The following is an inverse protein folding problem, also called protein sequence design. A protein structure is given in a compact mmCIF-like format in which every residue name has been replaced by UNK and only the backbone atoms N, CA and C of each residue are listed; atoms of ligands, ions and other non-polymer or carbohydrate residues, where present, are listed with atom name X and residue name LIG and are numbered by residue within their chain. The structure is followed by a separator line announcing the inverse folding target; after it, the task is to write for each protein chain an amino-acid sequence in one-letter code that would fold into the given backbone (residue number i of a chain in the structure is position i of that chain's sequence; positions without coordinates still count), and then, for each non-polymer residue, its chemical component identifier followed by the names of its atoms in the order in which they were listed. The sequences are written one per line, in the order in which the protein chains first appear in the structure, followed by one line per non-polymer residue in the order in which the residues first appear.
data_IF_594703775130
#
_entry.id   IF_594703775130
#
_cell.length_a   1.000
_cell.length_b   1.000
_cell.length_c   1.000
_cell.angle_alpha   90.00
_cell.angle_beta   90.00
_cell.angle_gamma   90.00
#
_symmetry.space_group_name_H-M   'P 1'
#
loop_
_entity.id
_entity.type
_entity.pdbx_description
1 polymer ?
#
# COMPACT_ATOMS: atom_id res chain seq x y z
N UNK A 1 -18.16 8.89 -8.58
CA UNK A 1 -17.69 7.69 -8.21
C UNK A 1 -17.90 6.31 -7.07
N UNK A 2 -18.66 5.46 -7.45
CA UNK A 2 -19.24 4.99 -6.68
C UNK A 2 -18.76 3.56 -6.87
N UNK A 3 -18.22 3.04 -5.24
CA UNK A 3 -17.04 2.30 -5.54
C UNK A 3 -18.05 0.70 -4.70
N UNK A 4 -18.07 -0.60 -5.38
CA UNK A 4 -19.02 -1.44 -5.12
C UNK A 4 -17.72 -2.43 -4.14
N UNK A 5 -17.38 -2.26 -3.46
CA UNK A 5 -16.73 -3.72 -2.14
C UNK A 5 -18.00 -4.38 -1.93
N UNK A 6 -17.70 -5.78 -1.53
CA UNK A 6 -18.48 -7.04 -0.68
C UNK A 6 -17.30 -6.67 0.07
N UNK A 7 -17.91 -6.74 1.43
CA UNK A 7 -17.12 -6.82 2.55
C UNK A 7 -16.54 -7.91 3.29
N UNK A 8 -17.21 -8.57 2.89
CA UNK A 8 -16.86 -10.35 3.19
C UNK A 8 -16.36 -10.81 4.76
N UNK A 9 -15.06 -11.63 4.94
CA UNK A 9 -14.56 -11.88 5.71
C UNK A 9 -13.16 -10.93 6.06
N UNK A 10 -12.95 -10.18 5.10
CA UNK A 10 -11.69 -9.64 5.16
C UNK A 10 -11.57 -8.70 5.97
N UNK A 11 -12.35 -7.80 6.86
CA UNK A 11 -11.86 -6.80 7.67
C UNK A 11 -12.84 -6.75 9.38
N UNK A 12 -11.45 -6.31 9.78
CA UNK A 12 -12.53 -6.07 11.37
C UNK A 12 -12.17 -4.09 11.53
N UNK A 13 -13.28 -4.05 12.66
CA UNK A 13 -13.62 -2.65 13.15
C UNK A 13 -12.04 -1.48 12.70
N UNK A 14 -12.52 -0.65 12.65
CA UNK A 14 -12.08 0.87 12.22
C UNK A 14 -11.40 1.01 10.70
N UNK A 15 -11.43 -0.36 9.94
CA UNK A 15 -11.35 -0.37 8.47
C UNK A 15 -11.63 0.68 7.57
N UNK A 16 -12.87 1.34 8.16
CA UNK A 16 -13.89 2.36 7.71
C UNK A 16 -12.76 3.63 7.68
N UNK A 17 -12.47 4.07 8.98
CA UNK A 17 -11.15 5.24 9.11
C UNK A 17 -9.74 5.30 8.40
N UNK A 18 -9.50 3.99 8.56
CA UNK A 18 -7.74 3.82 7.93
C UNK A 18 -7.91 3.91 6.54
N UNK A 19 -8.78 3.55 5.85
CA UNK A 19 -8.67 3.30 4.68
C UNK A 19 -9.24 4.81 4.26
N UNK A 20 -9.91 5.27 4.98
CA UNK A 20 -10.03 6.98 4.11
C UNK A 20 -8.63 8.19 4.71
N UNK A 21 -8.09 7.51 5.43
CA UNK A 21 -6.71 7.77 5.15
C UNK A 21 -5.59 7.83 4.16
N UNK A 22 -6.03 6.74 4.07
CA UNK A 22 -4.97 6.23 2.56
C UNK A 22 -5.60 6.61 1.46
N UNK A 23 -6.93 6.76 1.22
CA UNK A 23 -7.54 7.57 -0.06
C UNK A 23 -7.30 8.85 0.00
N UNK A 24 -6.95 9.77 1.35
CA UNK A 24 -6.92 11.11 0.92
C UNK A 24 -5.38 11.18 0.63
N UNK A 25 -4.77 10.31 1.07
CA UNK A 25 -2.91 10.57 0.74
C UNK A 25 -3.04 10.17 -0.81
N UNK A 26 -3.71 8.57 -1.40
CA UNK A 26 -3.39 8.30 -2.66
C UNK A 26 -3.83 9.35 -3.77
N UNK A 27 -4.59 10.29 -3.45
CA UNK A 27 -5.50 11.40 -3.93
C UNK A 27 -4.76 12.30 -4.88
N UNK A 28 -3.47 12.65 -3.79
CA UNK A 28 -2.24 13.36 -3.66
C UNK A 28 -1.39 12.95 -4.89
N UNK A 29 -1.17 11.77 -5.08
CA UNK A 29 0.03 11.09 -5.50
C UNK A 29 0.06 10.11 -6.95
N UNK A 30 -1.49 9.89 -7.13
CA UNK A 30 -1.61 9.16 -8.25
C UNK A 30 -1.47 9.56 -9.68
N UNK A 31 -1.16 9.35 -10.48
CA UNK A 31 -0.84 10.06 -11.78
C UNK A 31 -1.47 8.69 -13.14
N UNK A 32 -1.55 8.99 -13.94
CA UNK A 32 -1.84 7.92 -15.16
C UNK A 32 -0.77 6.82 -15.36
N UNK A 33 0.32 7.42 -14.93
CA UNK A 33 1.40 6.08 -15.19
C UNK A 33 1.50 5.87 -13.98
N UNK A 34 1.03 6.26 -12.89
CA UNK A 34 1.45 5.32 -10.90
C UNK A 34 1.43 3.69 -11.52
N UNK A 35 2.42 3.33 -11.18
CA UNK A 35 2.39 1.82 -10.56
C UNK A 35 2.51 1.51 -8.98
N UNK A 36 1.24 0.48 -8.46
CA UNK A 36 0.96 0.61 -7.59
C UNK A 36 1.09 -0.78 -6.95
N UNK A 37 1.94 -0.55 -5.45
CA UNK A 37 2.03 -1.76 -4.65
C UNK A 37 1.01 -1.81 -3.49
N UNK A 38 -0.04 -2.80 -3.50
CA UNK A 38 -0.82 -2.97 -2.33
C UNK A 38 -0.88 -3.54 -1.37
N UNK A 39 0.18 -4.06 -0.17
CA UNK A 39 0.57 -4.60 0.39
C UNK A 39 -0.37 -4.81 2.06
N UNK A 40 -1.15 -6.18 1.92
CA UNK A 40 -1.71 -6.90 3.04
C UNK A 40 -3.51 -6.25 2.04
N UNK A 41 -3.50 -6.82 0.75
CA UNK A 41 -4.20 -5.52 0.20
C UNK A 41 -6.06 -6.29 0.29
N UNK A 42 -6.09 -7.43 0.67
CA UNK A 42 -7.62 -7.91 1.78
C UNK A 42 -8.60 -7.98 -0.05
N UNK A 43 -9.48 -7.22 0.36
CA UNK A 43 -10.54 -7.20 -0.61
C UNK A 43 -10.62 -6.42 -1.80
N UNK A 44 -8.93 -5.82 -1.51
CA UNK A 44 -8.85 -4.88 -3.14
C UNK A 44 -9.00 -3.36 -3.15
N UNK A 45 -9.50 -3.37 -2.08
CA UNK A 45 -10.15 -1.76 -2.24
C UNK A 45 -9.03 -0.85 -2.36
N UNK A 46 -8.10 -0.68 -1.70
CA UNK A 46 -6.72 0.72 -1.93
C UNK A 46 -6.85 0.60 -3.58
N UNK A 47 -6.23 -0.88 -3.74
CA UNK A 47 -5.78 -0.53 -4.99
C UNK A 47 -7.05 -0.91 -6.22
N UNK A 48 -8.07 -1.42 -5.58
CA UNK A 48 -9.26 -1.06 -7.06
C UNK A 48 -9.52 0.82 -6.97
N UNK A 49 -9.71 1.08 -5.86
CA UNK A 49 -9.62 2.81 -5.58
C UNK A 49 -8.40 3.28 -6.52
N UNK A 50 -7.28 3.27 -6.34
CA UNK A 50 -6.24 4.05 -7.09
C UNK A 50 -6.35 3.55 -8.46
N UNK A 51 -6.76 2.46 -9.04
CA UNK A 51 -7.15 2.25 -10.67
C UNK A 51 -8.20 3.24 -10.82
N UNK A 52 -9.44 3.13 -10.39
CA UNK A 52 -10.66 4.06 -10.65
C UNK A 52 -10.01 5.84 -10.81
N UNK A 53 -8.94 5.82 -9.69
CA UNK A 53 -8.39 7.09 -9.63
C UNK A 53 -7.51 7.68 -11.09
N UNK A 54 -7.12 6.60 -11.35
CA UNK A 54 -6.46 6.81 -12.78
C UNK A 54 -5.52 6.12 -13.11
N UNK A 55 -4.55 5.48 -12.01
CA UNK A 55 -3.10 4.40 -12.16
C UNK A 55 -3.32 3.61 -13.10
N UNK A 56 -2.19 3.18 -13.35
CA UNK A 56 -2.26 2.46 -14.56
C UNK A 56 -2.04 1.19 -14.15
N UNK A 57 -1.21 0.66 -13.07
CA UNK A 57 -1.75 -0.78 -12.88
C UNK A 57 -1.26 -0.91 -11.58
N UNK A 58 -1.58 -2.17 -11.03
CA UNK A 58 -1.43 -2.43 -9.28
C UNK A 58 -1.35 -3.78 -9.58
N UNK A 59 -0.38 -4.03 -8.26
CA UNK A 59 0.01 -5.59 -7.79
C UNK A 59 -0.16 -5.42 -6.02
N UNK A 60 -1.33 -6.26 -5.84
CA UNK A 60 -1.43 -6.60 -4.39
C UNK A 60 -1.02 -7.93 -3.88
N UNK A 61 -0.40 -8.11 -2.75
CA UNK A 61 0.33 -9.15 -1.95
C UNK A 61 -0.60 -9.41 -0.82
N UNK A 62 -1.22 -10.55 -0.14
CA UNK A 62 -1.73 -11.09 0.63
C UNK A 62 -1.53 -12.10 0.95
N UNK A 63 -1.33 -12.66 2.53
CA UNK A 63 -1.35 -14.08 3.06
C UNK A 63 -1.78 -15.22 2.76
N UNK A 64 -3.33 -14.49 2.72
CA UNK A 64 -4.91 -15.34 2.43
C UNK A 64 -4.80 -15.84 1.26
N UNK A 65 -5.22 -16.89 0.38
CA UNK A 65 -5.36 -17.21 -0.73
C UNK A 65 -6.46 -16.66 -0.95
N UNK A 66 -7.62 -16.67 -0.17
CA UNK A 66 -9.17 -16.23 -0.41
C UNK A 66 -8.63 -14.76 -0.63
N UNK A 67 -8.16 -13.79 -0.73
CA UNK A 67 -7.84 -13.16 -1.38
C UNK A 67 -8.16 -12.85 -2.61
N UNK A 68 -7.84 -13.76 -4.14
CA UNK A 68 -7.53 -14.07 -4.40
C UNK A 68 -9.14 -13.49 -5.75
N UNK A 69 -10.09 -14.69 -4.71
CA UNK A 69 -11.44 -14.68 -5.60
C UNK A 69 -11.93 -12.89 -4.76
N UNK A 70 -11.95 -12.61 -3.84
CA UNK A 70 -12.48 -11.60 -3.43
C UNK A 70 -12.05 -10.50 -4.30
N UNK A 71 -10.65 -10.13 -4.44
CA UNK A 71 -10.17 -8.92 -5.25
C UNK A 71 -11.06 -9.24 -6.91
N UNK A 72 -10.83 -10.57 -6.42
CA UNK A 72 -11.51 -10.95 -8.77
C UNK A 72 -12.98 -10.50 -8.81
N UNK A 73 -13.62 -10.91 -7.86
CA UNK A 73 -15.39 -10.53 -7.57
C UNK A 73 -15.01 -8.97 -7.15
N UNK A 74 -14.67 -7.78 -6.52
CA UNK A 74 -14.54 -6.37 -6.55
C UNK A 74 -14.07 -5.94 -7.81
N UNK A 75 -12.85 -6.16 -8.33
CA UNK A 75 -12.70 -6.01 -9.67
C UNK A 75 -14.02 -6.29 -10.70
N UNK A 76 -14.55 -7.15 -10.93
CA UNK A 76 -15.82 -7.10 -11.73
C UNK A 76 -16.65 -6.23 -11.72
N UNK A 77 -17.13 -5.91 -10.09
CA UNK A 77 -18.05 -4.93 -9.66
C UNK A 77 -18.10 -3.47 -9.99
N UNK A 78 -16.71 -3.00 -10.07
CA UNK A 78 -16.20 -1.89 -10.45
C UNK A 78 -15.20 -1.94 -12.28
N UNK A 79 -15.38 -2.53 -12.70
CA UNK A 79 -15.27 -2.75 -14.34
C UNK A 79 -13.60 -2.54 -14.23
N UNK A 80 -13.31 -2.97 -13.14
CA UNK A 80 -11.57 -2.87 -13.27
C UNK A 80 -11.00 -4.40 -14.28
N UNK A 81 -10.38 -4.26 -15.35
CA UNK A 81 -9.67 -5.58 -16.24
C UNK A 81 -8.82 -6.27 -15.45
N UNK A 82 -8.98 -7.24 -15.85
CA UNK A 82 -7.57 -8.60 -15.05
C UNK A 82 -6.37 -8.00 -15.38
N UNK A 83 -6.27 -7.63 -16.65
CA UNK A 83 -4.78 -6.95 -16.75
C UNK A 83 -4.50 -6.06 -15.92
N UNK A 84 -4.94 -5.36 -15.45
CA UNK A 84 -5.00 -3.91 -14.45
C UNK A 84 -4.33 -4.37 -12.87
N UNK A 85 -5.17 -5.08 -12.88
CA UNK A 85 -4.45 -5.86 -11.26
C UNK A 85 -3.94 -7.12 -11.15
N UNK A 86 -2.79 -7.12 -10.45
CA UNK A 86 -2.29 -8.59 -10.49
C UNK A 86 -2.13 -9.25 -9.22
N UNK A 87 -2.18 -10.16 -8.55
CA UNK A 87 -2.58 -10.56 -7.31
C UNK A 87 -1.66 -11.71 -7.38
N UNK A 88 -0.51 -11.39 -6.03
CA UNK A 88 0.57 -12.66 -5.26
C UNK A 88 0.31 -13.02 -4.08
N UNK A 89 -0.20 -14.29 -3.76
CA UNK A 89 0.02 -15.03 -2.33
C UNK A 89 1.15 -15.20 -1.63
N UNK A 90 1.68 -14.52 -0.86
CA UNK A 90 2.67 -15.02 -0.03
C UNK A 90 2.98 -13.64 0.81
N UNK A 91 4.20 -13.50 1.76
CA UNK A 91 4.80 -12.97 2.87
C UNK A 91 6.09 -12.23 1.97
N UNK A 92 5.83 -10.88 1.52
CA UNK A 92 6.87 -10.14 0.67
C UNK A 92 8.16 -9.78 1.77
N UNK A 93 7.41 -9.88 3.30
CA UNK A 93 8.43 -9.50 4.20
C UNK A 93 9.16 -10.56 3.91
N UNK A 94 9.81 -11.70 4.65
CA UNK A 94 10.08 -12.75 4.51
C UNK A 94 10.37 -13.79 3.44
N UNK A 95 9.86 -13.62 2.26
CA UNK A 95 9.75 -14.52 1.17
C UNK A 95 10.36 -14.26 0.03
N UNK A 96 11.75 -14.31 -0.46
CA UNK A 96 12.41 -13.66 -1.25
C UNK A 96 11.61 -14.26 -2.86
N UNK A 97 11.25 -15.15 -2.99
CA UNK A 97 10.19 -15.58 -4.49
C UNK A 97 9.01 -14.77 -4.50
N UNK A 98 8.92 -14.31 -3.51
CA UNK A 98 7.35 -13.45 -3.50
C UNK A 98 8.38 -11.65 -3.90
N UNK A 99 9.19 -11.59 -3.09
CA UNK A 99 10.04 -10.25 -3.52
C UNK A 99 10.22 -10.02 -5.05
N UNK A 100 11.13 -11.07 -5.61
CA UNK A 100 11.42 -11.20 -6.67
C UNK A 100 10.61 -11.10 -7.82
N UNK A 101 9.16 -12.03 -7.26
CA UNK A 101 8.00 -11.63 -8.37
C UNK A 101 7.35 -10.53 -8.23
N UNK A 102 7.37 -9.85 -6.82
CA UNK A 102 6.77 -8.59 -7.02
C UNK A 102 7.66 -7.57 -7.56
N UNK A 103 8.86 -7.42 -7.65
CA UNK A 103 10.08 -6.29 -8.72
C UNK A 103 10.15 -5.70 -7.56
N UNK A 104 11.56 -5.02 -8.19
CA UNK A 104 12.40 -4.11 -7.02
C UNK A 104 11.98 -2.87 -8.16
N UNK A 105 12.59 -1.66 -7.56
CA UNK A 105 12.31 -0.22 -8.01
C UNK A 105 11.33 0.01 -8.96
N UNK A 106 9.98 -0.56 -8.90
CA UNK A 106 8.90 -0.93 -10.13
C UNK A 106 7.78 -0.23 -9.50
N UNK A 107 7.58 0.44 -7.92
CA UNK A 107 6.10 1.29 -7.92
C UNK A 107 6.55 2.72 -7.61
N UNK A 108 5.46 3.12 -7.81
CA UNK A 108 6.05 4.62 -7.65
C UNK A 108 5.02 4.67 -6.28
N UNK A 109 4.04 4.16 -6.19
CA UNK A 109 3.50 4.17 -4.54
C UNK A 109 3.07 2.86 -4.38
N UNK A 110 3.63 2.41 -2.85
CA UNK A 110 3.03 1.37 -1.93
C UNK A 110 2.07 1.64 -0.91
N UNK A 111 1.18 1.16 -1.15
CA UNK A 111 0.42 1.50 0.25
C UNK A 111 0.14 0.34 1.14
N UNK A 112 0.32 0.16 2.20
CA UNK A 112 -0.32 -0.43 3.38
C UNK A 112 -1.23 -0.48 4.52
N UNK A 113 -2.51 -0.78 4.67
CA UNK A 113 -3.16 -0.79 5.65
C UNK A 113 -2.80 -1.96 6.37
N UNK A 114 -2.26 -1.86 7.88
CA UNK A 114 -1.79 -3.22 8.19
C UNK A 114 -1.40 -3.11 9.70
N UNK A 115 -1.78 -3.59 10.51
CA UNK A 115 -1.07 -3.55 11.74
C UNK A 115 0.12 -2.96 11.81
N UNK A 116 0.69 -2.38 13.10
CA UNK A 116 1.99 -1.32 13.24
C UNK A 116 2.71 -2.38 13.41
N UNK A 117 2.74 -3.90 13.94
CA UNK A 117 3.48 -4.95 14.20
C UNK A 117 3.84 -5.04 12.94
N UNK A 118 3.30 -5.21 11.86
CA UNK A 118 3.09 -5.89 10.23
C UNK A 118 4.39 -4.59 10.30
N UNK A 119 4.15 -3.08 9.63
CA UNK A 119 4.36 -2.41 9.14
C UNK A 119 6.30 -1.89 9.64
N UNK A 120 6.40 -2.49 10.93
CA UNK A 120 7.65 -2.17 11.05
C UNK A 120 8.92 -3.19 10.32
N UNK A 121 8.28 -4.17 10.68
CA UNK A 121 9.32 -4.95 9.68
C UNK A 121 9.29 -5.09 8.05
N UNK A 122 8.26 -4.77 7.86
CA UNK A 122 7.65 -4.17 6.40
C UNK A 122 8.57 -3.12 5.56
N UNK A 123 8.73 -2.02 6.67
CA UNK A 123 9.12 -0.89 5.74
C UNK A 123 10.59 -0.78 5.22
N UNK A 124 11.56 -1.77 5.83
CA UNK A 124 12.86 -1.58 5.16
C UNK A 124 13.54 -2.45 3.79
N UNK A 125 12.00 -3.47 3.86
CA UNK A 125 12.00 -4.39 2.63
C UNK A 125 11.32 -3.52 1.38
N UNK A 126 10.12 -2.76 1.95
CA UNK A 126 9.51 -2.42 0.70
C UNK A 126 10.22 -0.85 0.01
N UNK A 127 11.42 -0.56 1.09
CA UNK A 127 12.06 0.00 0.35
C UNK A 127 12.70 -0.13 -1.19
N UNK A 128 13.31 -1.86 -1.06
CA UNK A 128 13.56 -2.01 -1.97
C UNK A 128 12.66 -1.92 -3.55
N UNK A 129 11.13 -2.29 -3.13
CA UNK A 129 10.09 -2.52 -4.19
C UNK A 129 10.14 -0.72 -4.85
N UNK A 130 9.97 0.50 -3.90
CA UNK A 130 10.09 1.47 -4.39
C UNK A 130 10.84 2.28 -5.45
N UNK A 131 10.32 2.69 -6.27
CA UNK A 131 11.41 3.69 -7.48
C UNK A 131 12.00 4.68 -6.26
N UNK A 132 13.36 5.55 -6.84
CA UNK A 132 13.39 6.32 -6.17
C UNK A 132 12.19 7.55 -6.92
N UNK A 133 12.40 8.44 -5.16
CA UNK A 133 11.17 9.43 -5.24
C UNK A 133 9.64 8.83 -5.25
N UNK A 134 9.65 7.31 -4.80
CA UNK A 134 7.98 6.80 -4.42
C UNK A 134 8.23 6.97 -3.42
N UNK A 135 6.32 6.96 -3.51
CA UNK A 135 5.58 7.37 -2.02
C UNK A 135 5.41 6.30 -1.46
N UNK A 136 5.39 6.06 0.27
CA UNK A 136 4.73 4.65 0.86
C UNK A 136 3.63 5.50 1.78
N UNK A 137 2.56 5.20 1.47
CA UNK A 137 1.87 5.41 2.75
C UNK A 137 1.07 3.98 3.46
N UNK A 138 1.09 4.62 4.47
CA UNK A 138 0.80 3.10 5.59
C UNK A 138 -0.17 4.03 6.76
N UNK A 139 -1.57 3.15 6.75
CA UNK A 139 -2.43 2.93 7.71
C UNK A 139 -2.88 1.83 8.36
N UNK A 140 -3.53 1.92 9.50
CA UNK A 140 -4.00 0.90 10.35
C UNK A 140 -3.84 0.76 11.62
N UNK A 141 -2.63 2.36 11.88
CA UNK A 141 -1.62 2.66 12.82
C UNK A 141 -2.54 2.90 14.17
N UNK A 142 -2.72 2.40 15.45
CA UNK A 142 -3.50 2.70 16.11
C UNK A 142 -2.13 3.73 17.13
N UNK A 143 -3.04 5.15 17.26
CA UNK A 143 -2.21 6.24 18.00
C UNK A 143 -1.24 6.14 18.55
N UNK A 144 -1.20 5.15 19.55
CA UNK A 144 0.07 4.51 20.49
C UNK A 144 1.15 4.01 19.91
N UNK A 145 1.01 4.02 18.54
CA UNK A 145 2.18 3.14 17.99
C UNK A 145 2.69 3.72 16.78
N UNK A 146 2.09 5.41 17.00
CA UNK A 146 2.99 5.97 15.62
C UNK A 146 4.09 6.48 15.94
N UNK A 147 4.62 6.35 17.12
CA UNK A 147 6.63 6.80 17.44
C UNK A 147 7.14 5.37 16.76
N UNK A 148 6.77 4.17 16.62
CA UNK A 148 7.47 3.14 16.51
C UNK A 148 7.17 3.10 14.85
N UNK A 149 6.32 3.76 14.14
CA UNK A 149 6.20 3.36 12.76
C UNK A 149 6.85 4.08 12.24
N UNK A 150 7.16 5.70 12.72
CA UNK A 150 7.76 6.93 12.07
C UNK A 150 9.33 6.19 12.19
N UNK A 151 9.22 5.92 13.25
CA UNK A 151 11.14 5.87 13.60
C UNK A 151 11.63 4.78 12.79
N UNK A 152 10.81 3.43 12.26
CA UNK A 152 10.82 2.25 11.56
C UNK A 152 11.41 2.98 10.29
N UNK A 153 10.10 3.98 9.55
CA UNK A 153 10.17 4.86 8.67
C UNK A 153 11.64 5.79 8.21
N UNK A 154 11.87 6.10 8.90
CA UNK A 154 13.09 7.27 9.42
C UNK A 154 14.49 6.09 9.76
N UNK A 155 14.27 5.00 9.96
CA UNK A 155 15.60 4.34 9.95
C UNK A 155 15.75 3.51 8.58
N UNK A 156 14.57 3.20 8.11
CA UNK A 156 14.80 2.55 6.39
C UNK A 156 15.65 3.80 5.21
N UNK A 157 15.79 5.21 6.18
CA UNK A 157 16.32 6.08 4.93
C UNK A 157 15.38 6.86 4.33
N UNK A 158 13.75 6.50 4.82
CA UNK A 158 12.64 7.26 3.77
C UNK A 158 12.74 8.87 4.33
N UNK A 159 12.01 9.79 3.89
CA UNK A 159 11.73 11.13 4.19
C UNK A 159 10.34 10.93 4.68
N UNK A 160 10.12 11.66 5.72
CA UNK A 160 8.71 11.65 6.44
C UNK A 160 7.87 12.91 5.50
N UNK A 161 6.91 12.64 5.17
CA UNK A 161 6.09 13.92 4.53
C UNK A 161 4.85 14.07 5.28
N UNK A 162 4.25 13.32 5.94
CA UNK A 162 2.98 13.80 6.78
C UNK A 162 2.93 12.91 7.28
N UNK A 163 2.13 13.13 8.79
CA UNK A 163 0.78 11.72 9.22
C UNK A 163 0.13 12.69 9.80
N UNK A 164 -1.21 11.83 9.77
CA UNK A 164 -2.26 12.20 9.48
C UNK A 164 -3.18 11.54 10.31
N UNK A 165 -4.42 11.39 11.03
CA UNK A 165 -5.03 11.36 12.06
C UNK A 165 -6.94 11.59 11.26
N UNK A 166 -7.01 10.52 11.89
CA UNK A 166 -8.54 10.16 11.93
C UNK A 166 -9.17 9.24 13.25
N UNK A 167 -10.10 10.11 14.55
CA UNK A 167 -10.09 8.99 15.58
C UNK A 167 -9.15 8.76 16.09
N UNK A 168 -8.55 7.60 16.58
CA UNK A 168 -7.96 6.71 17.25
C UNK A 168 -6.28 6.26 15.90
N UNK A 169 -6.83 6.37 14.71
CA UNK A 169 -5.82 5.76 13.87
C UNK A 169 -5.25 6.77 13.55
N UNK A 170 -4.13 6.70 12.59
CA UNK A 170 -2.67 7.41 12.45
C UNK A 170 -2.01 6.47 10.82
N UNK A 171 -2.08 7.65 9.78
CA UNK A 171 -1.29 7.52 8.33
C UNK A 171 -0.22 7.94 8.42
N UNK A 172 0.93 7.09 8.21
CA UNK A 172 2.32 7.72 8.17
C UNK A 172 2.50 8.00 6.33
N UNK A 173 2.79 8.55 5.61
CA UNK A 173 3.42 9.34 4.47
C UNK A 173 4.21 9.68 4.07
N UNK A 174 5.44 8.54 3.87
CA UNK A 174 7.17 8.75 3.08
C UNK A 174 7.15 8.42 1.91
N UNK A 175 8.61 9.08 1.94
CA UNK A 175 8.91 9.49 0.22
C UNK A 175 10.37 8.55 0.08
N UNK A 176 10.74 7.73 -0.75
CA UNK A 176 12.50 7.30 -1.37
C UNK A 176 12.71 8.32 -1.39
N UNK A 177 14.41 8.58 -0.58
CA UNK A 177 14.66 9.63 -1.49
C UNK A 177 15.46 9.53 -2.64
N UNK A 178 15.78 10.58 -3.52
CA UNK A 178 16.11 10.18 -4.94
C UNK A 178 17.83 10.03 -4.45
N UNK A 179 18.71 9.25 -5.10
CA UNK A 179 19.76 8.99 -5.06
C UNK A 179 20.74 10.19 -5.77
N UNK A 180 21.63 11.27 -4.92
CA UNK A 180 22.01 11.96 -5.59
C UNK A 180 23.16 11.47 -6.31
N UNK A 181 23.48 11.67 -7.45
CA UNK A 181 24.24 11.32 -7.82
C UNK A 181 25.63 11.56 -7.75
N UNK A 182 26.36 11.44 -7.35
CA UNK A 182 27.81 11.64 -6.37
C UNK A 182 28.45 12.41 -7.38
N UNK A 183 28.06 13.61 -7.53
CA UNK A 183 28.61 14.37 -8.61
C UNK A 183 29.35 15.52 -8.00
N UNK A 184 31.27 14.44 -7.80
CA UNK A 184 31.77 15.70 -7.72
C UNK A 184 32.35 16.81 -8.56
#
# INVERSE_FOLDING_TARGET
MILHIDPGTAFGTGMHETTQLCIRQLKKFITPETELLDVGTGSGILAILSLMYGAKHAVGTDLDPCAVDAVADNMANNGIAPEQFEMMIGNIINDKAVQDQVGYEKYDIVVANILADVLVPLTPVIVNQLKEGGIYITSGIIDDKETVVTEAVKAAGLELLEVTYQGEWVSVTARKKETQCADS
#
